data_IF_257941774166
#
_entry.id   IF_257941774166
#
_cell.length_a   1.000
_cell.length_b   1.000
_cell.length_c   1.000
_cell.angle_alpha   90.00
_cell.angle_beta   90.00
_cell.angle_gamma   90.00
#
_symmetry.space_group_name_H-M   'P 1'
#
loop_
_entity.id
_entity.type
_entity.pdbx_description
1 polymer ?
#
# COMPACT_ATOMS: atom_id res chain seq x y z
N UNK A 1 13.28 -4.98 13.53
CA UNK A 1 12.98 -4.25 12.15
C UNK A 1 12.30 -3.15 11.51
N UNK A 2 12.44 -1.35 12.01
CA UNK A 2 11.42 -0.68 11.66
C UNK A 2 10.92 -0.57 9.86
N UNK A 3 10.05 -1.15 9.94
CA UNK A 3 9.80 -1.38 8.46
C UNK A 3 8.43 0.13 8.29
N UNK A 4 8.74 1.14 8.66
CA UNK A 4 7.85 2.32 8.24
C UNK A 4 8.12 3.16 7.35
N UNK A 5 8.33 2.43 5.71
CA UNK A 5 8.41 2.92 4.44
C UNK A 5 7.62 2.44 3.73
N UNK A 6 6.91 2.80 2.61
CA UNK A 6 6.22 2.36 2.00
C UNK A 6 6.35 0.91 1.31
N UNK A 7 5.43 0.46 0.71
CA UNK A 7 5.68 -1.19 0.64
C UNK A 7 6.43 -1.94 1.19
N UNK A 8 6.47 -1.81 1.89
CA UNK A 8 7.00 -2.43 3.45
C UNK A 8 8.83 -2.97 3.30
N UNK A 9 8.91 -1.71 2.88
CA UNK A 9 10.76 -1.87 3.17
C UNK A 9 10.92 -0.43 4.09
N UNK A 10 12.53 -0.14 4.23
CA UNK A 10 12.88 0.79 5.45
C UNK A 10 12.28 2.25 4.34
N UNK A 11 11.90 3.51 5.57
CA UNK A 11 11.74 4.97 4.63
C UNK A 11 12.96 5.52 3.54
N UNK A 12 13.06 6.12 2.74
CA UNK A 12 14.05 7.15 2.34
C UNK A 12 14.92 8.34 3.97
N UNK A 13 15.54 9.08 3.84
CA UNK A 13 15.90 10.08 4.67
C UNK A 13 14.75 11.50 4.18
N UNK A 14 14.28 12.39 5.07
CA UNK A 14 13.92 13.15 4.20
C UNK A 14 14.35 14.26 3.36
N UNK A 15 15.88 14.42 3.52
CA UNK A 15 16.76 15.14 3.00
C UNK A 15 16.52 14.59 0.75
N UNK A 16 16.07 12.94 1.19
CA UNK A 16 16.01 12.28 -0.30
C UNK A 16 14.69 12.28 -0.75
N UNK A 17 13.79 12.19 -0.04
CA UNK A 17 12.50 11.54 -0.07
C UNK A 17 11.83 12.71 -1.32
N UNK A 18 11.39 11.91 -2.19
CA UNK A 18 10.71 12.77 -3.19
C UNK A 18 9.28 13.36 -2.70
N UNK A 19 8.60 14.26 -2.90
CA UNK A 19 7.57 14.49 -1.85
C UNK A 19 6.07 14.66 -3.38
N UNK A 20 4.77 14.26 -3.06
CA UNK A 20 4.54 13.81 -4.09
C UNK A 20 4.77 12.30 -4.71
N UNK A 21 5.43 11.80 -4.47
CA UNK A 21 5.55 10.15 -4.55
C UNK A 21 5.63 8.97 -3.22
N UNK A 22 4.23 8.52 -4.00
CA UNK A 22 4.38 7.14 -2.67
C UNK A 22 4.83 5.65 -2.46
N UNK A 23 6.16 5.85 -3.86
CA UNK A 23 7.05 5.21 -3.96
C UNK A 23 8.43 5.66 -3.97
N UNK A 24 9.59 4.63 -3.39
CA UNK A 24 10.98 5.50 -3.60
C UNK A 24 11.82 5.37 -4.95
N UNK A 25 10.60 4.11 -5.69
CA UNK A 25 11.65 3.80 -7.32
C UNK A 25 10.47 2.70 -7.74
N UNK A 26 10.84 2.26 -9.14
CA UNK A 26 10.07 1.34 -9.92
C UNK A 26 9.78 -0.16 -9.21
N UNK A 27 10.89 -0.50 -8.28
CA UNK A 27 11.08 -2.03 -8.00
C UNK A 27 9.34 -2.39 -6.67
N UNK A 28 9.53 -0.70 -6.19
CA UNK A 28 8.42 -0.62 -4.92
C UNK A 28 7.04 -0.86 -5.78
N UNK A 29 7.44 0.08 -6.82
CA UNK A 29 5.68 0.47 -7.91
C UNK A 29 5.13 -1.26 -8.20
N UNK A 30 6.02 -1.88 -8.52
CA UNK A 30 5.86 -3.19 -9.31
C UNK A 30 5.63 -4.07 -7.87
N UNK A 31 6.16 -4.13 -6.80
CA UNK A 31 5.52 -4.38 -5.78
C UNK A 31 4.45 -4.28 -5.00
N UNK A 32 4.29 -2.87 -4.89
CA UNK A 32 2.86 -1.95 -4.44
C UNK A 32 1.63 -2.58 -5.40
N UNK A 33 2.52 -2.56 -6.85
CA UNK A 33 0.79 -3.47 -7.98
C UNK A 33 0.54 -4.60 -7.65
N UNK A 34 1.59 -5.63 -7.33
CA UNK A 34 1.28 -7.28 -6.90
C UNK A 34 0.54 -7.48 -5.61
N UNK A 35 0.79 -6.70 -4.65
CA UNK A 35 0.29 -6.38 -2.92
C UNK A 35 -1.49 -5.33 -3.16
N UNK A 36 -1.57 -4.90 -4.19
CA UNK A 36 -2.93 -3.85 -4.63
C UNK A 36 -4.13 -5.43 -5.21
N UNK A 37 -3.02 -6.37 -6.11
CA UNK A 37 -3.65 -7.81 -6.86
C UNK A 37 -4.20 -8.37 -6.09
N UNK A 38 -3.62 -8.74 -4.76
CA UNK A 38 -4.22 -9.17 -3.77
C UNK A 38 -5.27 -8.83 -2.85
N UNK A 39 -5.30 -7.77 -3.01
CA UNK A 39 -5.87 -7.37 -1.83
C UNK A 39 -7.81 -7.58 -2.41
N UNK A 40 -8.35 -8.17 -1.12
CA UNK A 40 -9.82 -8.69 -1.34
C UNK A 40 -10.66 -7.27 -1.51
N UNK A 41 -11.40 -7.62 -2.42
CA UNK A 41 -12.38 -6.48 -3.03
C UNK A 41 -13.79 -6.16 -1.60
N UNK A 42 -14.67 -5.13 -1.79
CA UNK A 42 -15.44 -5.27 -1.11
C UNK A 42 -16.66 -6.40 -1.44
N UNK A 43 -16.87 -6.60 -2.21
CA UNK A 43 -17.92 -8.02 -2.44
C UNK A 43 -17.58 -9.29 -1.79
N UNK A 44 -15.69 -9.35 -1.50
CA UNK A 44 -14.90 -10.41 -1.34
C UNK A 44 -15.18 -10.87 0.11
N UNK A 45 -14.86 -9.28 0.51
CA UNK A 45 -14.84 -8.89 2.27
C UNK A 45 -16.68 -9.56 2.60
N UNK A 46 -17.60 -9.35 2.02
CA UNK A 46 -18.73 -9.32 2.44
C UNK A 46 -19.44 -11.17 1.89
N UNK A 47 -18.44 -12.03 1.17
CA UNK A 47 -18.91 -12.96 1.11
C UNK A 47 -18.30 -13.83 2.27
N UNK A 48 -16.65 -13.34 2.76
CA UNK A 48 -16.34 -13.50 3.71
C UNK A 48 -16.52 -13.36 5.04
N UNK A 49 -17.90 -12.83 5.71
CA UNK A 49 -18.56 -12.43 6.47
C UNK A 49 -18.15 -11.06 7.25
N UNK A 50 -16.89 -10.30 6.20
CA UNK A 50 -16.56 -9.50 7.14
C UNK A 50 -16.97 -8.21 6.57
N UNK A 51 -16.91 -6.61 7.11
CA UNK A 51 -17.40 -5.27 7.08
C UNK A 51 -16.06 -4.78 5.90
N UNK A 52 -16.79 -4.58 5.31
CA UNK A 52 -16.03 -3.35 4.56
C UNK A 52 -15.63 -2.00 4.87
N UNK A 53 -14.80 -1.48 4.68
CA UNK A 53 -14.48 -0.17 4.91
C UNK A 53 -15.37 1.09 4.69
N UNK A 54 -15.89 2.07 5.40
CA UNK A 54 -16.41 2.77 4.89
C UNK A 54 -16.00 3.77 3.55
N UNK A 55 -17.20 3.76 2.57
CA UNK A 55 -16.75 4.91 1.60
C UNK A 55 -16.65 6.35 1.93
N UNK A 56 -15.56 6.85 1.26
CA UNK A 56 -15.94 8.27 1.50
C UNK A 56 -17.06 8.90 0.54
N UNK A 57 -17.89 9.82 0.60
CA UNK A 57 -18.83 10.47 0.07
C UNK A 57 -17.85 11.78 -0.72
#
# INVERSE_FOLDING_TARGET
>A
MNRAGQAGRASTPVETAQNGSMVQDLDDLKRLGHDMERMRTNQELEEDGLVPDPKQE
#
